data_IF_607144097409
#
_entry.id   IF_607144097409
#
_cell.length_a   1.000
_cell.length_b   1.000
_cell.length_c   1.000
_cell.angle_alpha   90.00
_cell.angle_beta   90.00
_cell.angle_gamma   90.00
#
_symmetry.space_group_name_H-M   'P 1'
#
loop_
_entity.id
_entity.type
_entity.pdbx_description
1 polymer ?
#
# COMPACT_ATOMS: atom_id res chain seq x y z
N UNK A 1 13.96 -18.20 -7.84
CA UNK A 1 12.82 -17.16 -6.22
C UNK A 1 12.45 -18.78 -5.52
N UNK A 2 12.41 -18.34 -4.19
CA UNK A 2 11.96 -19.24 -3.53
C UNK A 2 10.52 -19.07 -3.20
N UNK A 3 9.25 -19.68 -3.24
CA UNK A 3 7.70 -20.21 -3.01
C UNK A 3 7.62 -18.67 -1.73
N UNK A 4 8.53 -18.12 -0.80
CA UNK A 4 8.57 -17.56 0.46
C UNK A 4 8.63 -16.24 -0.19
N UNK A 5 9.65 -16.10 -0.87
CA UNK A 5 10.37 -14.81 -1.15
C UNK A 5 8.71 -14.03 -1.97
N UNK A 6 8.43 -14.73 -2.77
CA UNK A 6 7.39 -14.47 -4.13
C UNK A 6 6.08 -14.09 -3.18
N UNK A 7 5.72 -14.58 -2.10
CA UNK A 7 4.60 -14.74 -1.30
C UNK A 7 4.73 -13.50 -0.69
N UNK A 8 5.99 -13.15 0.19
CA UNK A 8 6.48 -11.73 0.68
C UNK A 8 6.19 -10.61 0.01
N UNK A 9 6.77 -10.64 -1.42
CA UNK A 9 6.66 -9.62 -2.39
C UNK A 9 5.17 -9.61 -2.63
N UNK A 10 3.76 -10.12 -3.22
CA UNK A 10 3.20 -9.77 -2.99
C UNK A 10 2.10 -8.80 -2.10
N UNK A 11 2.53 -9.72 -0.93
CA UNK A 11 1.62 -9.30 0.62
C UNK A 11 2.50 -7.81 0.80
N UNK A 12 3.56 -7.46 0.20
CA UNK A 12 4.30 -5.68 0.53
C UNK A 12 3.78 -5.35 -0.50
N UNK A 13 2.68 -5.69 -1.70
CA UNK A 13 2.52 -4.87 -2.94
C UNK A 13 0.98 -4.88 -2.57
N UNK A 14 0.63 -5.09 -1.95
CA UNK A 14 -0.96 -5.64 -1.25
C UNK A 14 -0.81 -4.47 0.20
N UNK A 15 0.11 -4.02 0.71
CA UNK A 15 -0.12 -3.15 1.87
C UNK A 15 -0.22 -4.56 3.01
N UNK A 16 -0.10 -4.90 2.99
CA UNK A 16 -0.46 -6.64 4.00
C UNK A 16 0.75 -6.83 5.27
N UNK A 17 2.32 -6.24 4.80
CA UNK A 17 3.07 -6.58 5.36
C UNK A 17 3.39 -6.35 6.94
N UNK A 18 3.24 -6.89 7.83
CA UNK A 18 3.81 -6.06 9.12
C UNK A 18 5.27 -5.50 9.22
N UNK A 19 5.80 -4.96 10.33
CA UNK A 19 6.96 -4.65 11.08
C UNK A 19 8.45 -5.38 10.28
N UNK A 20 8.05 -6.52 10.74
CA UNK A 20 9.50 -7.48 10.59
C UNK A 20 9.38 -8.06 9.20
N UNK A 21 8.03 -8.69 8.67
CA UNK A 21 7.81 -8.88 7.27
C UNK A 21 8.99 -7.47 6.21
N UNK A 22 8.44 -6.18 7.13
CA UNK A 22 9.14 -5.58 5.38
C UNK A 22 10.30 -5.35 5.74
N UNK A 23 11.00 -5.22 7.31
CA UNK A 23 12.68 -5.32 7.27
C UNK A 23 13.17 -6.60 6.65
N UNK A 24 12.30 -7.65 6.73
CA UNK A 24 13.19 -9.00 6.35
C UNK A 24 13.10 -8.88 4.31
N UNK A 25 11.59 -8.20 3.90
CA UNK A 25 11.51 -8.03 2.72
C UNK A 25 13.35 -6.88 1.99
N UNK A 26 13.43 -5.54 3.06
CA UNK A 26 14.46 -5.36 2.47
C UNK A 26 15.42 -5.50 2.23
N UNK A 27 15.85 -6.47 3.58
CA UNK A 27 17.36 -7.28 3.62
C UNK A 27 17.32 -8.06 2.83
N UNK A 28 16.44 -8.44 1.61
CA UNK A 28 16.56 -8.99 0.84
C UNK A 28 16.32 -8.28 -0.57
N UNK A 29 15.96 -7.40 -0.84
CA UNK A 29 15.92 -6.34 -1.62
C UNK A 29 17.55 -5.73 -2.16
N UNK A 30 18.03 -6.01 -0.91
CA UNK A 30 19.48 -5.03 -0.97
C UNK A 30 20.66 -6.30 -0.84
N UNK A 31 20.70 -7.77 -0.45
CA UNK A 31 20.82 -8.40 -0.98
C UNK A 31 20.89 -9.29 -2.09
N UNK A 32 19.84 -9.42 -2.85
CA UNK A 32 19.35 -9.74 -4.30
C UNK A 32 18.76 -9.07 -5.42
N UNK A 33 19.74 -8.21 -6.33
CA UNK A 33 19.48 -7.13 -7.32
C UNK A 33 18.32 -7.55 -8.22
N UNK A 34 18.35 -9.40 -8.24
CA UNK A 34 17.17 -9.83 -9.61
C UNK A 34 15.49 -9.79 -8.35
N UNK A 35 15.46 -9.80 -7.33
CA UNK A 35 14.66 -9.87 -6.42
C UNK A 35 14.17 -8.26 -6.87
N UNK A 36 15.14 -7.66 -6.23
CA UNK A 36 14.49 -6.35 -6.72
C UNK A 36 14.11 -5.29 -7.61
N UNK A 37 14.39 -6.45 -8.74
CA UNK A 37 14.40 -5.64 -9.99
C UNK A 37 12.84 -5.95 -10.51
N UNK A 38 12.91 -7.54 -10.01
CA UNK A 38 11.08 -8.52 -10.24
C UNK A 38 10.11 -7.33 -9.31
N UNK A 39 10.34 -6.70 -7.82
CA UNK A 39 9.64 -6.08 -7.10
C UNK A 39 9.85 -5.09 -7.27
N UNK A 40 10.23 -4.05 -8.20
CA UNK A 40 10.07 -2.96 -9.06
C UNK A 40 9.32 -2.97 -9.68
N UNK A 41 9.76 -3.63 -10.94
CA UNK A 41 8.91 -3.97 -12.25
C UNK A 41 6.89 -4.20 -11.38
N UNK A 42 6.96 -5.35 -10.36
CA UNK A 42 5.43 -5.45 -9.98
C UNK A 42 4.63 -4.38 -9.52
N UNK A 43 5.91 -3.39 -8.76
CA UNK A 43 5.21 -2.11 -7.68
C UNK A 43 4.51 -1.15 -8.45
N UNK A 44 5.15 -1.31 -10.12
CA UNK A 44 5.01 0.02 -11.19
C UNK A 44 3.85 -0.39 -12.14
N UNK A 45 3.86 -1.98 -11.49
CA UNK A 45 2.54 -2.27 -12.50
C UNK A 45 0.73 -2.27 -11.56
N UNK A 46 1.56 -2.24 -10.20
CA UNK A 46 0.24 -2.63 -9.36
C UNK A 46 -0.24 -0.72 -9.72
N UNK A 47 1.23 0.22 -9.76
CA UNK A 47 0.33 1.42 -9.82
C UNK A 47 -0.15 1.82 -10.79
N UNK A 48 0.25 1.10 -11.89
CA UNK A 48 -0.01 1.56 -13.11
C UNK A 48 -1.89 1.11 -13.33
N UNK A 49 -1.99 0.09 -12.57
CA UNK A 49 -3.25 -0.81 -11.98
C UNK A 49 -4.48 -0.09 -11.94
N UNK A 50 -3.79 0.58 -10.49
CA UNK A 50 -4.52 1.35 -9.70
C UNK A 50 -4.95 2.84 -9.79
N UNK A 51 -4.64 3.70 -11.14
CA UNK A 51 -4.68 4.48 -11.40
C UNK A 51 -6.37 4.45 -11.88
N UNK A 52 -7.13 3.98 -11.21
CA UNK A 52 -8.53 4.31 -11.41
C UNK A 52 -8.78 6.00 -10.89
N UNK A 53 -9.18 5.95 -12.12
CA UNK A 53 -9.71 7.85 -11.65
C UNK A 53 -11.11 8.04 -11.08
N UNK A 54 -10.90 8.13 -10.02
CA UNK A 54 -12.60 8.31 -9.23
C UNK A 54 -12.82 9.60 -9.25
N UNK A 55 -13.92 10.03 -9.90
CA UNK A 55 -14.36 11.55 -9.90
C UNK A 55 -14.84 11.55 -8.68
N UNK A 56 -14.40 12.02 -7.63
CA UNK A 56 -15.19 12.73 -6.37
C UNK A 56 -15.81 14.11 -6.28
N UNK A 57 -16.41 13.97 -6.08
CA UNK A 57 -17.41 15.23 -6.06
C UNK A 57 -16.82 16.22 -5.59
N UNK A 58 -17.13 17.58 -5.96
CA UNK A 58 -16.53 18.57 -5.05
C UNK A 58 -16.30 18.64 -3.72
N UNK A 59 -17.41 18.37 -2.89
CA UNK A 59 -18.15 18.12 -1.97
C UNK A 59 -17.88 17.63 -0.65
N UNK A 60 -16.97 15.97 -1.43
CA UNK A 60 -17.11 15.05 -0.92
C UNK A 60 -15.94 15.60 0.25
N UNK A 61 -14.60 16.41 0.40
CA UNK A 61 -13.98 16.22 1.38
C UNK A 61 -14.52 17.23 2.33
N UNK A 62 -15.10 18.37 2.42
CA UNK A 62 -16.31 18.98 2.77
C UNK A 62 -16.75 18.00 4.31
N UNK A 63 -17.43 17.49 3.47
CA UNK A 63 -18.80 16.73 3.96
C UNK A 63 -18.17 15.39 4.83
N UNK A 64 -16.82 15.24 4.59
CA UNK A 64 -16.20 14.10 5.18
C UNK A 64 -15.62 14.83 6.44
N UNK A 65 -15.11 16.16 6.59
CA UNK A 65 -14.78 16.86 7.37
C UNK A 65 -15.75 17.00 8.31
N UNK A 66 -17.25 17.87 7.83
CA UNK A 66 -18.39 18.12 9.03
C UNK A 66 -18.16 16.92 9.43
N UNK A 67 -18.61 15.43 8.94
CA UNK A 67 -19.02 14.36 9.63
C UNK A 67 -17.98 14.17 10.33
N UNK A 68 -16.88 14.08 10.17
CA UNK A 68 -15.87 13.59 11.41
C UNK A 68 -15.93 14.51 12.40
N UNK A 69 -16.12 15.66 12.42
CA UNK A 69 -16.23 16.92 13.43
C UNK A 69 -17.58 16.57 14.15
N UNK A 70 -18.46 15.99 13.70
CA UNK A 70 -19.77 15.29 14.31
C UNK A 70 -19.26 14.85 15.46
N UNK A 71 -18.73 13.83 14.77
CA UNK A 71 -18.47 12.49 15.75
C UNK A 71 -17.88 12.81 16.82
N UNK A 72 -17.03 14.03 16.88
CA UNK A 72 -15.81 13.76 18.07
C UNK A 72 -16.12 14.65 18.97
N UNK A 73 -17.46 15.61 18.48
CA UNK A 73 -18.15 16.14 19.73
C UNK A 73 -18.85 15.09 20.78
N UNK A 74 -18.45 15.00 22.07
CA UNK A 74 -19.03 14.55 23.07
C UNK A 74 -20.22 14.84 23.00
N UNK A 75 -21.53 13.70 23.30
CA UNK A 75 -22.82 13.99 23.42
C UNK A 75 -22.97 14.80 24.54
N UNK A 76 -22.98 15.93 24.76
CA UNK A 76 -23.20 17.15 25.67
C UNK A 76 -24.73 16.30 26.12
#
# INVERSE_FOLDING_TARGET
MKKHDKKLIHKALDGETNQSETKRLNAKLESDGRLRSEFELLKKVVKDTTKIRIDVPKDFTQNVLKETQRRQKPKS
#
